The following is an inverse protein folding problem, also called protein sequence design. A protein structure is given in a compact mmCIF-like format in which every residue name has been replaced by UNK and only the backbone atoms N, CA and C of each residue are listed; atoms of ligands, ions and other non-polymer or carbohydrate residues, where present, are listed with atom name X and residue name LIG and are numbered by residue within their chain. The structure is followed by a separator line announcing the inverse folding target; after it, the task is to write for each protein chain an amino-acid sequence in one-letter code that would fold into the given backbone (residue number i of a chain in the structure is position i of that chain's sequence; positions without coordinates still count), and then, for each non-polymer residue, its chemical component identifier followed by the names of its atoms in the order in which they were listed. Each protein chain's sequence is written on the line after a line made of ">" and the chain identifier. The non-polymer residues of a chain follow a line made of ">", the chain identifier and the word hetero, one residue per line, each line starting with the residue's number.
data_IF_781352620536
#
_entry.id   IF_781352620536
#
_cell.length_a   1.000
_cell.length_b   1.000
_cell.length_c   1.000
_cell.angle_alpha   90.00
_cell.angle_beta   90.00
_cell.angle_gamma   90.00
#
_symmetry.space_group_name_H-M   'P 1'
#
loop_
_entity.id
_entity.type
_entity.pdbx_description
1 polymer ?
#
# COMPACT_ATOMS: atom_id res chain seq x y z
N UNK A 1 -6.06 18.37 -7.06
CA UNK A 1 -6.01 17.79 -5.90
C UNK A 1 -4.25 17.96 -5.16
N UNK A 2 -4.64 17.78 -4.01
CA UNK A 2 -2.65 18.34 -3.32
C UNK A 2 -1.95 17.21 -3.27
N UNK A 3 -0.97 17.21 -3.61
CA UNK A 3 -0.39 16.48 -3.42
C UNK A 3 0.24 16.22 -2.18
N UNK A 4 0.43 14.64 -1.97
CA UNK A 4 0.75 14.05 -0.54
C UNK A 4 1.94 13.46 -0.55
N UNK A 5 2.04 13.35 0.30
CA UNK A 5 3.73 12.32 0.98
C UNK A 5 3.45 11.08 1.86
N UNK A 6 3.92 9.87 1.67
CA UNK A 6 3.27 9.05 2.50
C UNK A 6 4.93 8.14 2.79
N UNK A 7 5.13 8.08 3.80
CA UNK A 7 6.45 7.51 4.52
C UNK A 7 5.46 5.64 4.82
N UNK A 8 6.16 4.82 4.29
CA UNK A 8 6.62 3.67 4.83
C UNK A 8 6.98 3.17 5.79
N UNK A 9 6.78 2.60 6.76
CA UNK A 9 7.71 2.52 7.87
C UNK A 9 8.31 1.06 8.01
N UNK A 10 9.85 0.77 8.40
CA UNK A 10 10.66 0.02 8.08
C UNK A 10 10.13 -1.47 8.86
N UNK A 11 8.78 -2.10 8.49
CA UNK A 11 8.58 -2.99 9.18
C UNK A 11 9.75 -4.23 9.56
N UNK A 12 9.77 -4.75 8.16
CA UNK A 12 10.81 -6.19 8.16
C UNK A 12 11.97 -6.51 8.67
N UNK A 13 12.27 -4.76 8.93
CA UNK A 13 13.55 -4.16 9.62
C UNK A 13 13.77 -5.11 11.13
N UNK A 14 12.66 -4.87 11.62
CA UNK A 14 12.47 -6.33 13.18
C UNK A 14 13.03 -7.45 13.07
N UNK A 15 13.30 -8.06 11.94
CA UNK A 15 13.67 -9.63 11.28
C UNK A 15 15.05 -9.71 10.94
N UNK A 16 15.71 -8.20 10.46
CA UNK A 16 16.92 -7.98 10.30
C UNK A 16 17.81 -7.24 11.50
N UNK A 17 17.32 -7.66 12.33
CA UNK A 17 17.94 -6.91 13.76
C UNK A 17 18.19 -5.09 13.25
N UNK A 18 17.36 -4.19 12.62
CA UNK A 18 17.78 -2.78 12.40
C UNK A 18 17.12 -2.41 13.18
N UNK A 19 15.69 -2.56 14.01
CA UNK A 19 15.08 -1.72 14.98
C UNK A 19 14.10 -2.58 15.55
N UNK A 20 14.03 -2.69 16.73
CA UNK A 20 12.87 -3.67 17.51
C UNK A 20 11.26 -3.06 17.37
N UNK A 21 10.17 -3.24 17.69
CA UNK A 21 9.13 -3.45 17.46
C UNK A 21 8.31 -1.73 17.96
N UNK A 22 9.04 -1.63 19.12
CA UNK A 22 8.73 -0.46 20.58
C UNK A 22 9.60 0.47 18.90
N UNK A 23 11.16 0.71 18.55
CA UNK A 23 10.97 1.76 17.81
C UNK A 23 10.63 1.66 16.49
N UNK A 24 9.74 1.00 15.95
CA UNK A 24 8.93 1.21 14.59
C UNK A 24 7.57 2.04 15.09
N UNK A 25 6.95 1.61 16.51
CA UNK A 25 6.13 2.44 16.81
C UNK A 25 6.18 3.99 17.48
N UNK A 26 7.61 3.68 17.98
CA UNK A 26 7.96 5.34 18.14
C UNK A 26 8.32 5.88 17.02
N UNK A 27 9.03 5.48 15.78
CA UNK A 27 8.76 5.92 14.40
C UNK A 27 7.67 6.31 13.69
N UNK A 28 6.80 5.84 13.89
CA UNK A 28 5.41 6.27 13.73
C UNK A 28 4.57 7.42 14.39
N UNK A 29 4.83 7.42 15.89
CA UNK A 29 4.55 9.01 16.60
C UNK A 29 5.55 9.82 16.09
N UNK A 30 6.94 9.49 16.07
CA UNK A 30 7.79 10.91 15.40
C UNK A 30 7.34 11.38 14.60
N UNK A 31 6.43 10.25 13.21
CA UNK A 31 6.62 10.98 12.04
C UNK A 31 5.30 11.90 12.11
N UNK A 32 4.58 11.34 12.95
CA UNK A 32 2.87 12.14 13.10
C UNK A 32 3.30 13.93 13.76
N UNK A 33 4.27 13.68 14.49
CA UNK A 33 4.42 14.88 15.31
C UNK A 33 4.94 15.87 14.34
N UNK A 34 6.14 15.22 13.19
CA UNK A 34 6.39 16.48 12.36
C UNK A 34 5.25 16.91 11.46
N UNK A 35 4.13 16.91 11.01
CA UNK A 35 3.83 17.08 10.23
C UNK A 35 4.14 17.03 8.61
N UNK A 36 5.06 16.26 8.79
CA UNK A 36 5.92 16.14 7.31
C UNK A 36 5.14 15.24 6.17
N UNK A 37 4.30 13.78 6.69
CA UNK A 37 3.94 13.10 5.96
C UNK A 37 2.61 13.34 6.11
N UNK A 38 1.92 12.67 5.09
CA UNK A 38 0.53 13.18 5.07
C UNK A 38 -0.11 11.06 5.59
N UNK A 39 0.74 10.08 5.46
CA UNK A 39 0.24 9.11 5.69
C UNK A 39 1.53 8.12 6.14
N UNK A 40 0.89 6.95 6.92
CA UNK A 40 2.28 6.18 7.24
C UNK A 40 1.72 4.61 7.05
N UNK A 41 2.32 3.94 6.06
CA UNK A 41 2.37 2.74 5.10
C UNK A 41 3.06 2.17 6.11
N UNK A 42 2.22 0.33 6.34
CA UNK A 42 2.81 -0.51 6.47
C UNK A 42 2.47 -1.74 5.66
N UNK A 43 3.59 -2.88 5.37
CA UNK A 43 2.59 -3.85 4.65
C UNK A 43 2.17 -4.69 5.41
N UNK A 44 1.54 -5.85 4.47
CA UNK A 44 1.14 -7.62 4.99
C UNK A 44 1.61 -8.19 4.02
N UNK A 45 1.81 -9.52 5.21
CA UNK A 45 2.29 -11.16 4.64
C UNK A 45 1.85 -11.81 5.71
N UNK A 46 1.12 -12.78 5.59
CA UNK A 46 1.20 -13.95 7.32
C UNK A 46 2.48 -14.81 6.76
N UNK A 47 2.60 -15.36 6.06
CA UNK A 47 3.98 -16.40 5.60
C UNK A 47 4.25 -16.39 4.88
N UNK A 48 4.09 -15.49 3.59
CA UNK A 48 5.19 -15.47 2.76
C UNK A 48 6.78 -14.47 2.47
N UNK A 49 6.08 -13.82 3.24
CA UNK A 49 7.51 -12.85 3.79
C UNK A 49 6.89 -12.38 5.21
N UNK A 50 7.32 -12.86 6.06
CA UNK A 50 7.19 -12.85 7.43
C UNK A 50 7.72 -11.10 7.57
N UNK A 51 6.31 -10.73 8.58
CA UNK A 51 6.71 -9.42 9.39
C UNK A 51 5.58 -9.31 10.92
N UNK A 52 5.75 -8.67 11.33
CA UNK A 52 5.39 -7.81 12.34
C UNK A 52 3.52 -7.70 11.85
N UNK A 53 2.47 -8.99 12.29
CA UNK A 53 0.88 -8.60 11.97
C UNK A 53 0.42 -7.26 11.24
N UNK A 54 -0.02 -7.12 10.11
CA UNK A 54 -0.39 -5.51 10.27
C UNK A 54 -1.63 -5.05 11.33
N UNK A 55 -2.61 -5.86 12.15
CA UNK A 55 -3.63 -5.97 12.04
C UNK A 55 -3.23 -5.00 13.54
N UNK A 56 -2.04 -6.39 14.39
CA UNK A 56 -1.82 -5.69 15.44
C UNK A 56 -0.97 -4.61 15.83
N UNK A 57 -0.17 -4.29 14.73
CA UNK A 57 0.75 -3.53 14.61
C UNK A 57 -0.55 -1.94 14.85
N UNK A 58 -1.28 -1.81 13.51
CA UNK A 58 -2.12 -0.68 13.53
C UNK A 58 -3.13 -0.37 14.60
N UNK A 59 -3.38 -1.28 15.53
CA UNK A 59 -3.85 -0.77 17.13
C UNK A 59 -2.54 -0.27 17.89
N UNK A 60 -0.93 -0.35 17.57
CA UNK A 60 -0.07 0.28 18.77
C UNK A 60 0.26 1.59 17.75
N UNK A 61 0.01 1.47 16.51
CA UNK A 61 0.05 2.82 15.45
C UNK A 61 -1.20 4.01 16.03
N UNK A 62 -2.71 3.17 15.67
CA UNK A 62 -3.42 4.29 16.00
C UNK A 62 -3.70 4.73 17.13
N UNK A 63 -3.18 4.28 18.62
CA UNK A 63 -2.89 4.87 19.82
C UNK A 63 -1.99 5.67 20.13
N UNK A 64 -1.09 5.60 19.18
CA UNK A 64 0.44 7.11 19.30
C UNK A 64 0.16 8.40 18.60
N UNK A 65 -0.94 7.72 17.03
CA UNK A 65 -1.16 8.94 16.15
C UNK A 65 -2.47 9.51 15.96
N UNK A 66 -1.95 10.74 15.73
CA UNK A 66 -3.26 12.06 15.73
C UNK A 66 -3.44 12.13 14.21
N UNK A 67 -3.06 12.48 13.35
CA UNK A 67 -3.34 13.22 12.33
C UNK A 67 -3.14 12.66 11.17
N UNK A 68 -1.88 11.49 10.93
CA UNK A 68 -1.53 10.96 9.63
C UNK A 68 -2.48 10.11 9.35
N UNK A 69 -3.08 9.64 7.70
CA UNK A 69 -3.67 8.38 7.25
C UNK A 69 -2.50 6.98 7.60
N UNK A 70 -3.34 5.88 8.46
CA UNK A 70 -2.73 4.93 8.57
C UNK A 70 -3.41 3.87 7.33
N UNK A 71 -2.04 3.45 6.84
CA UNK A 71 -2.40 2.72 5.49
C UNK A 71 -2.00 1.55 5.36
N UNK A 72 -2.25 0.44 4.92
CA UNK A 72 -1.61 -0.90 4.39
C UNK A 72 -1.52 -1.00 3.48
N UNK A 73 -0.08 -0.94 2.52
CA UNK A 73 0.59 -1.01 1.29
C UNK A 73 0.91 -2.57 0.75
N UNK A 74 0.76 -3.14 0.13
CA UNK A 74 -0.93 -3.48 0.66
C UNK A 74 -1.12 -4.76 1.34
N UNK A 75 -2.44 -4.92 1.82
CA UNK A 75 -2.76 -5.84 2.06
C UNK A 75 -3.18 -7.65 1.36
N UNK A 76 -1.59 -8.07 1.52
CA UNK A 76 -1.79 -9.34 0.62
C UNK A 76 -2.20 -10.71 0.98
N UNK A 77 -2.38 -10.74 2.47
CA UNK A 77 -3.76 -11.44 3.45
C UNK A 77 -4.65 -11.38 2.91
N UNK A 78 -5.24 -10.27 2.42
CA UNK A 78 -6.51 -10.27 2.09
C UNK A 78 -7.52 -10.82 1.43
N UNK A 79 -7.33 -11.31 0.82
CA UNK A 79 -7.97 -13.03 0.18
C UNK A 79 -7.86 -14.20 0.77
N UNK A 80 -7.20 -14.14 1.98
CA UNK A 80 -6.78 -15.15 3.04
C UNK A 80 -7.64 -15.32 4.01
N UNK A 81 -8.06 -13.87 4.65
CA UNK A 81 -9.01 -13.65 5.94
C UNK A 81 -10.29 -13.76 6.08
N UNK A 82 -10.79 -13.97 6.91
CA UNK A 82 -12.31 -14.26 6.96
C UNK A 82 -12.66 -12.88 7.13
N UNK A 83 -13.38 -12.47 5.93
CA UNK A 83 -14.17 -10.99 5.75
C UNK A 83 -15.03 -10.69 6.91
N UNK A 84 -15.48 -11.59 7.53
CA UNK A 84 -16.58 -10.63 8.84
C UNK A 84 -15.45 -10.33 9.83
N UNK A 85 -15.00 -11.62 10.37
CA UNK A 85 -13.77 -11.10 11.51
C UNK A 85 -12.98 -9.67 10.84
N UNK A 86 -12.67 -9.56 9.92
CA UNK A 86 -12.07 -8.89 9.11
C UNK A 86 -12.56 -7.39 9.21
N UNK A 87 -13.64 -7.21 8.86
CA UNK A 87 -14.71 -6.00 8.78
C UNK A 87 -14.76 -5.55 10.55
N UNK A 88 -14.78 -6.59 11.33
CA UNK A 88 -14.96 -5.67 12.62
C UNK A 88 -13.65 -5.76 13.45
N UNK A 89 -12.32 -6.10 12.73
CA UNK A 89 -11.21 -5.51 13.29
C UNK A 89 -10.52 -4.23 12.37
N UNK A 90 -11.17 -4.10 11.16
CA UNK A 90 -10.83 -2.80 10.57
C UNK A 90 -11.70 -1.41 11.17
N UNK A 91 -13.02 -1.86 11.49
CA UNK A 91 -13.82 -0.89 12.09
C UNK A 91 -13.56 -0.41 13.32
N UNK A 92 -12.72 -1.50 14.00
CA UNK A 92 -12.41 -1.36 15.28
C UNK A 92 -11.39 -0.32 15.18
N UNK A 93 -10.43 -0.48 14.45
CA UNK A 93 -9.41 0.76 14.03
C UNK A 93 -9.55 1.62 13.35
N UNK A 94 -10.35 1.55 12.99
CA UNK A 94 -10.98 3.02 12.52
C UNK A 94 -11.57 4.01 13.41
N UNK A 95 -12.21 3.41 14.36
CA UNK A 95 -12.82 4.25 15.70
C UNK A 95 -11.52 4.56 16.39
N UNK A 96 -10.26 3.38 16.69
CA UNK A 96 -8.94 4.16 17.52
C UNK A 96 -8.65 4.74 16.43
N UNK A 97 -8.21 4.88 15.47
CA UNK A 97 -7.66 6.45 14.81
C UNK A 97 -8.27 7.04 14.16
N UNK A 98 -9.91 7.41 15.08
CA UNK A 98 -10.95 8.59 14.58
C UNK A 98 -11.24 8.77 13.00
N UNK A 99 -11.17 7.71 12.35
CA UNK A 99 -11.25 7.29 10.89
C UNK A 99 -10.25 7.42 9.84
N UNK A 100 -8.93 7.68 10.71
CA UNK A 100 -7.91 7.94 9.64
C UNK A 100 -7.21 5.98 9.13
N UNK A 101 -7.58 5.57 8.65
CA UNK A 101 -7.42 3.80 8.17
C UNK A 101 -7.99 3.95 6.62
N UNK A 102 -7.12 3.46 6.00
CA UNK A 102 -7.22 3.57 4.44
C UNK A 102 -6.23 2.00 4.07
N UNK A 103 -7.28 1.01 3.79
CA UNK A 103 -6.99 -0.10 3.16
C UNK A 103 -6.64 -0.25 1.87
N UNK A 104 -5.73 -0.55 1.36
CA UNK A 104 -5.40 -0.84 0.00
C UNK A 104 -4.99 -2.71 -0.05
N UNK A 105 -6.15 -3.34 -0.89
CA UNK A 105 -6.19 -4.20 -0.95
C UNK A 105 -5.66 -5.10 -2.60
N UNK A 106 -4.60 -6.18 -2.41
CA UNK A 106 -4.30 -7.41 -3.55
C UNK A 106 -4.62 -8.55 -3.80
N UNK A 107 -3.99 -8.97 -4.39
CA UNK A 107 -4.05 -10.58 -4.72
C UNK A 107 -2.90 -11.32 -4.16
N UNK A 108 -1.90 -10.37 -3.49
CA UNK A 108 -0.46 -10.95 -2.91
C UNK A 108 0.34 -11.41 -3.45
N UNK A 109 1.72 -11.68 -4.10
CA UNK A 109 2.54 -11.95 -4.58
C UNK A 109 2.14 -13.71 -5.36
N UNK A 110 1.89 -13.92 -6.96
CA UNK A 110 1.87 -14.96 -7.32
C UNK A 110 2.93 -15.59 -7.98
N UNK A 111 4.27 -15.27 -7.80
CA UNK A 111 5.87 -15.31 -8.21
C UNK A 111 6.63 -15.22 -7.16
N UNK A 112 7.82 -16.07 -6.98
CA UNK A 112 7.83 -17.25 -7.48
C UNK A 112 6.56 -17.70 -6.29
N UNK A 113 5.94 -19.03 -7.21
CA UNK A 113 4.70 -19.35 -7.03
C UNK A 113 4.98 -20.26 -5.31
N UNK A 114 6.03 -20.67 -4.97
CA UNK A 114 6.27 -21.03 -3.76
C UNK A 114 6.30 -20.38 -2.56
N UNK A 115 6.41 -18.92 -2.90
CA UNK A 115 6.00 -18.06 -1.94
C UNK A 115 4.30 -17.51 -1.72
N UNK A 116 3.75 -17.82 -3.08
CA UNK A 116 2.10 -17.45 -2.87
C UNK A 116 1.41 -18.91 -2.27
N UNK A 117 2.15 -19.83 -2.36
CA UNK A 117 1.73 -21.34 -2.03
C UNK A 117 1.66 -21.17 -0.52
N UNK A 118 3.07 -21.03 -0.08
CA UNK A 118 3.33 -20.47 1.46
C UNK A 118 1.85 -19.57 2.08
N UNK A 119 1.60 -18.42 1.20
CA UNK A 119 0.50 -17.32 1.79
C UNK A 119 -1.00 -18.23 1.97
N UNK A 120 -0.94 -18.77 0.92
CA UNK A 120 -2.51 -19.27 0.39
C UNK A 120 -3.05 -20.53 0.91
N UNK A 121 -2.02 -21.99 0.83
CA UNK A 121 -1.97 -23.29 0.89
C UNK A 121 -2.67 -23.02 2.78
N UNK A 122 -2.19 -23.23 3.40
CA UNK A 122 -2.57 -23.42 4.70
C UNK A 122 -4.07 -23.01 5.17
N UNK A 123 -4.68 -21.97 3.85
CA UNK A 123 -5.61 -20.52 4.80
C UNK A 123 -6.95 -21.59 3.23
N UNK A 124 -6.59 -23.04 2.25
CA UNK A 124 -7.12 -23.41 1.85
C UNK A 124 -7.76 -22.53 0.61
N UNK A 125 -6.62 -21.45 0.36
CA UNK A 125 -6.62 -20.60 -0.67
C UNK A 125 -5.89 -20.54 -1.86
N UNK A 126 -6.26 -20.76 -2.92
CA UNK A 126 -5.37 -21.40 -4.41
C UNK A 126 -4.75 -19.90 -4.96
N UNK A 127 -3.97 -19.71 -5.75
CA UNK A 127 -3.86 -18.33 -6.57
C UNK A 127 -4.57 -17.99 -7.22
N UNK A 128 -5.44 -18.92 -8.00
CA UNK A 128 -6.45 -18.79 -9.51
C UNK A 128 -7.80 -18.47 -8.54
N UNK A 129 -7.78 -18.90 -7.22
CA UNK A 129 -9.00 -17.85 -6.31
C UNK A 129 -9.39 -16.43 -5.83
N UNK A 130 -7.47 -16.26 -5.20
CA UNK A 130 -7.09 -14.84 -4.95
C UNK A 130 -8.02 -13.68 -5.59
N UNK A 131 -7.47 -13.58 -6.85
CA UNK A 131 -8.25 -11.76 -7.44
C UNK A 131 -9.89 -12.56 -7.31
N UNK A 132 -10.69 -13.50 -7.39
CA UNK A 132 -12.02 -13.54 -7.22
C UNK A 132 -12.50 -13.42 -5.70
N UNK A 133 -11.26 -13.93 -5.23
CA UNK A 133 -11.19 -14.23 -3.13
C UNK A 133 -11.55 -12.24 -2.89
N UNK A 134 -10.70 -11.34 -3.39
CA UNK A 134 -10.46 -10.54 -3.02
C UNK A 134 -11.73 -9.52 -3.46
N UNK A 135 -12.26 -9.54 -4.36
CA UNK A 135 -13.34 -9.09 -5.27
C UNK A 135 -15.08 -9.34 -4.31
N UNK A 136 -14.81 -10.54 -3.90
CA UNK A 136 -16.08 -10.93 -2.97
C UNK A 136 -15.93 -10.20 -1.79
N UNK A 137 -14.47 -10.41 -0.65
CA UNK A 137 -14.22 -9.74 0.60
C UNK A 137 -14.31 -8.39 0.17
N UNK A 138 -14.11 -7.75 -0.63
CA UNK A 138 -14.09 -6.11 -0.40
C UNK A 138 -15.52 -6.20 -0.49
N UNK A 139 -16.76 -6.23 -1.49
CA UNK A 139 -18.00 -6.19 -1.59
C UNK A 139 -18.50 -6.68 -0.02
N UNK A 140 -18.24 -7.59 0.43
CA UNK A 140 -18.40 -7.95 1.94
C UNK A 140 -18.26 -7.00 3.27
N UNK A 141 -17.41 -6.22 3.23
CA UNK A 141 -16.28 -5.53 4.05
C UNK A 141 -17.27 -4.38 3.72
N UNK A 142 -17.35 -3.81 2.46
CA UNK A 142 -18.47 -2.34 2.70
C UNK A 142 -19.57 -2.85 3.05
N UNK A 143 -20.34 -4.03 2.60
CA UNK A 143 -21.75 -4.01 3.04
C UNK A 143 -21.57 -4.18 4.74
N UNK A 144 -21.04 -4.57 5.54
CA UNK A 144 -21.09 -4.84 6.31
C UNK A 144 -20.49 -3.66 7.45
N UNK A 145 -19.58 -3.02 6.74
CA UNK A 145 -19.60 -1.70 7.48
C UNK A 145 -20.70 -0.59 7.17
N UNK A 146 -21.61 -1.02 6.33
CA UNK A 146 -22.70 0.11 6.15
C UNK A 146 -24.17 -0.77 6.14
N UNK A 147 -24.52 -1.99 5.96
CA UNK A 147 -25.84 -2.03 6.28
C UNK A 147 -25.81 -3.15 7.87
N UNK A 148 -27.08 -3.56 8.19
CA UNK A 148 -27.47 -4.11 9.50
C UNK A 148 -27.93 -5.18 8.73
N UNK A 149 -27.61 -6.64 9.50
CA UNK A 149 -28.41 -7.71 9.17
C UNK A 149 -28.35 -8.37 7.59
N UNK A 150 -27.24 -8.45 7.52
CA UNK A 150 -26.27 -8.40 6.30
C UNK A 150 -26.80 -10.20 5.78
N UNK A 151 -27.09 -10.60 5.37
CA UNK A 151 -27.46 -11.90 4.09
C UNK A 151 -26.05 -11.44 3.00
N UNK A 152 -25.50 -12.61 2.71
CA UNK A 152 -24.46 -12.98 1.23
C UNK A 152 -24.47 -14.32 1.20
N UNK A 153 -24.94 -14.46 -0.12
CA UNK A 153 -24.77 -15.69 -0.93
C UNK A 153 -23.31 -15.73 -2.13
N UNK A 154 -22.04 -15.80 -1.46
CA UNK A 154 -20.71 -15.71 -2.63
C UNK A 154 -20.39 -16.97 -3.23
N UNK A 155 -19.45 -16.98 -3.38
CA UNK A 155 -18.75 -18.46 -3.97
C UNK A 155 -18.00 -18.91 -3.14
N UNK A 156 -16.93 -18.13 -2.12
CA UNK A 156 -16.87 -18.52 -0.97
C UNK A 156 -16.35 -18.11 0.20
N UNK A 157 -17.71 -17.11 0.27
CA UNK A 157 -18.01 -17.06 1.80
C UNK A 157 -19.97 -16.64 1.39
N UNK A 158 -20.63 -17.52 2.70
CA UNK A 158 -21.78 -17.17 2.67
C UNK A 158 -22.53 -16.83 3.97
N UNK A 159 -23.00 -16.22 4.52
CA UNK A 159 -23.49 -15.93 6.06
C UNK A 159 -24.98 -15.49 5.84
N UNK A 160 -25.95 -15.85 7.09
CA UNK A 160 -27.03 -14.44 7.13
C UNK A 160 -27.00 -13.94 8.21
N UNK A 161 -28.12 -12.41 8.32
CA UNK A 161 -28.57 -12.10 9.53
C UNK A 161 -27.39 -11.44 10.52
N UNK A 162 -26.43 -10.86 9.57
CA UNK A 162 -24.82 -10.69 10.27
C UNK A 162 -24.66 -9.01 10.60
N UNK A 163 -24.54 -8.20 11.72
CA UNK A 163 -24.45 -7.03 11.81
C UNK A 163 -22.84 -6.40 12.66
N UNK A 164 -22.02 -6.43 11.82
CA UNK A 164 -20.81 -5.79 12.89
C UNK A 164 -20.65 -4.41 12.91
N UNK A 165 -20.70 -4.48 14.64
CA UNK A 165 -20.20 -3.82 15.60
C UNK A 165 -18.65 -3.25 16.36
N UNK A 166 -18.28 -2.25 16.91
CA UNK A 166 -18.73 -1.22 16.35
C UNK A 166 -18.67 -0.53 14.64
N UNK A 167 -19.33 0.61 14.16
CA UNK A 167 -19.57 0.55 13.03
C UNK A 167 -18.22 1.25 12.84
N UNK A 168 -17.42 1.81 11.73
CA UNK A 168 -16.24 3.06 11.28
C UNK A 168 -16.59 3.92 11.15
N UNK A 169 -15.99 4.68 11.41
CA UNK A 169 -16.09 6.35 12.14
C UNK A 169 -16.23 6.53 10.52
N UNK A 170 -15.47 6.12 9.32
CA UNK A 170 -15.75 6.80 7.87
C UNK A 170 -16.53 5.38 7.66
N UNK A 171 -17.63 6.47 6.80
CA UNK A 171 -19.08 5.61 6.18
C UNK A 171 -18.81 5.24 4.61
N UNK A 172 -18.32 4.04 3.73
CA UNK A 172 -17.35 3.02 4.09
C UNK A 172 -15.93 3.59 4.54
N UNK A 173 -15.28 2.88 5.44
CA UNK A 173 -13.54 3.54 4.89
C UNK A 173 -13.07 3.04 3.81
N UNK A 174 -11.77 4.13 3.38
CA UNK A 174 -11.30 3.84 1.99
C UNK A 174 -10.48 2.55 1.02
N UNK A 175 -11.22 1.94 0.33
CA UNK A 175 -10.86 0.86 0.10
C UNK A 175 -9.60 0.69 -1.42
N UNK A 176 -9.14 0.48 -1.68
CA UNK A 176 -7.97 0.92 -2.37
C UNK A 176 -7.59 -0.49 -3.35
N UNK A 177 -7.22 -0.42 -4.58
CA UNK A 177 -6.83 -2.25 -5.24
C UNK A 177 -5.34 -1.58 -5.33
N UNK A 178 -4.35 -2.47 -4.83
CA UNK A 178 -3.00 -2.55 -5.28
C UNK A 178 -3.10 -3.23 -6.49
N UNK A 179 -2.78 -2.22 -7.81
CA UNK A 179 -2.34 -3.29 -9.17
C UNK A 179 -1.26 -2.75 -9.78
N UNK A 180 -0.54 -3.80 -10.12
CA UNK A 180 1.13 -3.17 -10.80
C UNK A 180 0.42 -4.17 -12.66
N UNK A 181 -0.25 -4.03 -13.48
CA UNK A 181 -0.47 -4.11 -15.09
C UNK A 181 0.98 -3.92 -15.41
N UNK A 182 1.17 -4.68 -16.42
CA UNK A 182 2.36 -3.88 -17.64
C UNK A 182 1.70 -3.50 -18.45
N UNK A 183 2.00 -2.08 -18.71
CA UNK A 183 1.50 -1.47 -19.63
C UNK A 183 0.67 -2.27 -21.24
N UNK A 184 1.67 -3.20 -21.91
CA UNK A 184 1.36 -3.84 -23.15
C UNK A 184 1.33 -5.39 -22.49
N UNK A 185 0.84 -6.20 -23.18
CA UNK A 185 -0.74 -5.66 -23.74
C UNK A 185 -0.98 -5.20 -22.28
N UNK A 186 -2.25 -4.37 -22.45
CA UNK A 186 -2.96 -3.10 -21.65
C UNK A 186 -3.94 -4.55 -20.66
N UNK A 187 -3.71 -4.74 -19.44
CA UNK A 187 -4.44 -5.74 -18.87
C UNK A 187 -5.91 -5.11 -17.97
N UNK A 188 -6.46 -4.58 -19.26
CA UNK A 188 -8.07 -3.86 -19.34
C UNK A 188 -8.41 -4.59 -17.88
N UNK A 189 -8.23 -5.95 -17.82
CA UNK A 189 -9.52 -6.43 -16.91
C UNK A 189 -8.86 -6.24 -14.89
N UNK A 190 -7.84 -5.97 -14.93
CA UNK A 190 -7.19 -5.47 -13.87
C UNK A 190 -7.70 -4.15 -13.74
N UNK A 191 -7.04 -3.27 -14.53
CA UNK A 191 -7.63 -1.90 -14.61
C UNK A 191 -9.03 -1.76 -14.63
N UNK A 192 -10.06 -1.95 -15.43
CA UNK A 192 -11.47 -2.16 -14.69
C UNK A 192 -11.96 -2.24 -13.47
N UNK A 193 -11.23 -3.76 -12.80
CA UNK A 193 -11.41 -3.89 -11.66
C UNK A 193 -11.03 -2.76 -10.53
N UNK A 194 -9.85 -2.32 -10.69
CA UNK A 194 -9.89 -0.76 -10.15
C UNK A 194 -10.67 -0.08 -10.18
N UNK A 195 -11.19 0.63 -11.44
CA UNK A 195 -12.48 1.54 -11.66
C UNK A 195 -13.55 1.26 -11.06
N UNK A 196 -14.23 -0.36 -11.01
CA UNK A 196 -15.38 -0.58 -10.04
C UNK A 196 -15.55 -0.80 -9.01
N UNK A 197 -14.28 -1.29 -8.45
CA UNK A 197 -14.36 -2.10 -6.78
C UNK A 197 -13.73 -0.82 -6.12
N UNK A 198 -12.91 0.14 -6.20
CA UNK A 198 -11.88 0.80 -5.76
C UNK A 198 -12.54 2.10 -5.20
N UNK A 199 -12.24 2.52 -3.96
CA UNK A 199 -11.92 4.29 -4.22
C UNK A 199 -10.24 5.03 -4.57
N UNK A 200 -9.22 4.22 -4.53
CA UNK A 200 -8.35 5.02 -5.35
C UNK A 200 -7.42 3.38 -5.86
N UNK A 201 -6.33 4.06 -6.92
CA UNK A 201 -4.96 3.14 -7.01
C UNK A 201 -4.80 3.14 -6.33
N UNK A 202 -3.39 1.98 -5.80
CA UNK A 202 -2.32 2.07 -5.56
C UNK A 202 -1.06 1.36 -6.74
N UNK A 203 -0.36 1.42 -6.70
CA UNK A 203 0.67 1.40 -7.86
C UNK A 203 2.27 1.46 -7.59
N UNK A 204 2.87 0.83 -8.28
CA UNK A 204 4.53 0.56 -8.33
C UNK A 204 4.54 1.14 -10.21
N UNK A 205 6.30 2.24 -9.58
CA UNK A 205 6.66 2.10 -11.29
C UNK A 205 7.75 1.35 -11.68
N UNK A 206 7.10 0.40 -12.71
CA UNK A 206 8.42 -0.33 -12.95
C UNK A 206 8.73 -0.10 -14.46
N UNK A 207 8.66 0.87 -15.23
CA UNK A 207 8.84 1.11 -16.40
C UNK A 207 8.67 2.50 -16.50
N UNK A 208 8.73 3.57 -17.49
CA UNK A 208 8.37 5.04 -17.51
C UNK A 208 6.69 4.85 -18.07
N UNK A 209 6.41 4.16 -18.81
CA UNK A 209 4.82 4.90 -19.28
C UNK A 209 3.98 3.85 -18.22
N UNK A 210 4.30 3.22 -17.40
CA UNK A 210 3.52 2.22 -16.35
C UNK A 210 2.13 3.73 -15.90
N UNK A 211 2.70 4.88 -15.23
CA UNK A 211 1.56 5.45 -15.06
C UNK A 211 0.79 6.26 -15.97
N UNK A 212 1.35 6.54 -16.79
CA UNK A 212 0.77 7.11 -18.10
C UNK A 212 0.08 6.55 -19.45
N UNK A 213 0.28 5.42 -18.85
CA UNK A 213 -0.66 4.45 -19.72
C UNK A 213 -1.25 4.08 -19.23
N UNK A 214 -1.32 3.32 -18.39
CA UNK A 214 -2.50 2.84 -17.30
C UNK A 214 -3.79 3.40 -16.71
N UNK A 215 -3.41 4.80 -15.87
CA UNK A 215 -3.97 5.67 -15.32
C UNK A 215 -5.27 6.38 -16.57
N UNK A 216 -5.04 6.56 -17.39
CA UNK A 216 -5.99 6.71 -18.84
C UNK A 216 -7.01 5.67 -19.12
N UNK A 217 -6.63 4.72 -19.09
CA UNK A 217 -7.64 3.60 -19.32
C UNK A 217 -8.05 3.37 -18.01
N UNK A 218 -7.72 3.88 -16.30
CA UNK A 218 -8.96 3.35 -15.52
C UNK A 218 -9.53 4.87 -15.40
N UNK A 219 -9.72 5.62 -15.70
CA UNK A 219 -10.04 6.84 -16.44
C UNK A 219 -11.54 7.00 -16.94
N UNK A 220 -10.97 6.04 -18.25
CA UNK A 220 -12.18 5.85 -19.38
C UNK A 220 -12.87 4.74 -18.36
N UNK A 221 -12.46 3.81 -17.84
CA UNK A 221 -13.82 3.32 -17.02
C UNK A 221 -14.25 3.51 -15.82
N UNK A 222 -13.96 5.03 -15.05
CA UNK A 222 -14.27 5.39 -13.90
C UNK A 222 -15.05 6.28 -14.98
N UNK A 223 -15.14 6.57 -16.00
CA UNK A 223 -16.09 7.78 -16.80
C UNK A 223 -17.28 6.39 -16.84
N UNK A 224 -17.11 5.54 -17.41
CA UNK A 224 -18.20 3.88 -17.58
C UNK A 224 -19.01 4.03 -16.41
N UNK A 225 -18.18 3.68 -15.59
CA UNK A 225 -18.93 3.79 -13.97
C UNK A 225 -19.53 4.92 -13.86
N UNK A 226 -19.61 6.00 -14.43
CA UNK A 226 -20.57 7.27 -13.90
C UNK A 226 -19.61 7.73 -12.54
N UNK A 227 -18.33 7.57 -12.86
CA UNK A 227 -17.78 8.00 -11.25
C UNK A 227 -16.65 9.19 -11.79
N UNK A 228 -16.65 10.38 -11.29
CA UNK A 228 -15.40 11.44 -11.73
C UNK A 228 -13.96 10.58 -11.53
N UNK A 229 -13.18 10.97 -12.67
CA UNK A 229 -12.05 10.92 -12.92
C UNK A 229 -10.78 11.51 -12.19
N UNK A 230 -11.15 12.67 -11.67
CA UNK A 230 -10.49 13.72 -11.98
C UNK A 230 -10.20 13.96 -9.88
N UNK A 231 -11.40 13.23 -9.77
CA UNK A 231 -11.16 12.98 -7.98
C UNK A 231 -10.76 11.74 -7.34
N UNK A 232 -10.37 10.95 -8.19
CA UNK A 232 -9.63 9.27 -8.04
C UNK A 232 -8.50 9.26 -7.62
N UNK A 233 -7.93 9.05 -6.83
CA UNK A 233 -6.78 9.24 -5.73
C UNK A 233 -5.76 7.86 -6.93
N UNK A 234 -4.61 8.50 -6.69
CA UNK A 234 -4.01 7.76 -7.34
C UNK A 234 -2.29 7.84 -6.37
N UNK A 235 -2.14 6.53 -5.67
CA UNK A 235 -0.61 6.58 -4.23
C UNK A 235 0.10 5.37 -4.79
N UNK A 236 1.26 6.44 -5.64
CA UNK A 236 2.46 5.62 -6.24
C UNK A 236 3.16 5.59 -4.94
N UNK A 237 3.98 4.02 -5.01
CA UNK A 237 4.08 3.21 -3.58
C UNK A 237 5.86 3.08 -4.88
N UNK A 238 6.55 3.74 -4.05
CA UNK A 238 8.12 4.02 -4.60
C UNK A 238 8.92 4.03 -3.28
N UNK A 239 10.14 3.26 -4.32
CA UNK A 239 11.41 3.70 -3.47
C UNK A 239 12.56 4.59 -3.37
N UNK A 240 13.55 5.20 -2.48
CA UNK A 240 14.52 5.98 -2.52
C UNK A 240 15.64 5.56 -1.61
N UNK A 241 16.49 5.55 -2.03
CA UNK A 241 18.16 5.78 -1.60
C UNK A 241 19.26 6.78 -1.86
N UNK A 242 19.30 7.68 -0.92
CA UNK A 242 20.06 9.07 -0.74
C UNK A 242 21.53 8.72 -0.67
N UNK A 243 22.44 9.05 -1.77
CA UNK A 243 24.01 9.04 -1.91
C UNK A 243 24.34 10.02 -3.19
N UNK A 244 25.71 10.38 -2.40
CA UNK A 244 26.37 11.21 -3.72
C UNK A 244 26.31 10.73 -5.12
N UNK A 245 26.89 9.70 -5.06
CA UNK A 245 26.44 8.65 -5.80
C UNK A 245 25.39 7.53 -6.74
N UNK A 246 24.82 8.35 -7.28
CA UNK A 246 23.33 7.58 -7.82
C UNK A 246 23.36 6.21 -7.98
N UNK A 247 24.50 5.47 -9.11
CA UNK A 247 24.67 4.06 -9.49
C UNK A 247 24.98 3.49 -8.18
N UNK A 248 25.58 4.18 -7.03
CA UNK A 248 25.95 3.39 -5.93
C UNK A 248 24.39 3.25 -5.01
N UNK A 249 24.28 4.33 -4.93
CA UNK A 249 22.30 4.19 -4.58
C UNK A 249 21.74 3.12 -5.13
N UNK A 250 21.69 3.17 -6.17
CA UNK A 250 20.89 2.39 -7.26
C UNK A 250 21.37 0.24 -6.84
N UNK A 251 22.66 0.09 -6.77
CA UNK A 251 22.79 -0.81 -6.40
C UNK A 251 22.81 -1.62 -5.02
N UNK A 252 22.90 -0.43 -3.91
CA UNK A 252 22.37 -0.62 -2.60
C UNK A 252 21.15 -1.13 -2.60
N UNK A 253 20.07 -0.26 -3.44
CA UNK A 253 18.76 -0.44 -3.02
C UNK A 253 18.37 -1.65 -3.87
N UNK A 254 19.09 -2.42 -4.89
CA UNK A 254 18.94 -3.55 -5.85
C UNK A 254 19.16 -4.86 -4.94
N UNK A 255 20.21 -4.69 -4.11
CA UNK A 255 20.70 -5.29 -2.91
C UNK A 255 19.48 -5.40 -1.69
N UNK A 256 19.53 -4.31 -1.58
CA UNK A 256 18.25 -4.29 0.05
C UNK A 256 16.86 -5.18 -0.85
N UNK A 257 16.22 -4.54 -2.15
CA UNK A 257 15.55 -5.22 -2.68
C UNK A 257 15.29 -6.75 -2.43
N UNK A 258 16.20 -6.97 -3.21
CA UNK A 258 16.73 -8.74 -3.40
C UNK A 258 16.48 -9.60 -1.82
N UNK A 259 17.54 -8.97 -0.82
CA UNK A 259 17.02 -9.32 0.64
C UNK A 259 15.91 -9.31 1.21
N UNK A 260 15.10 -8.04 0.74
CA UNK A 260 13.76 -8.00 1.51
C UNK A 260 12.86 -8.74 0.75
N UNK A 261 12.61 -8.85 -0.96
CA UNK A 261 11.89 -9.57 -1.72
C UNK A 261 12.04 -11.14 -1.92
N UNK A 262 13.61 -11.57 -2.24
CA UNK A 262 13.72 -12.47 -3.05
C UNK A 262 14.50 -12.12 -4.07
N UNK A 263 14.57 -12.91 -5.03
CA UNK A 263 14.86 -12.36 -6.33
C UNK A 263 13.81 -12.45 -7.28
N UNK A 264 13.25 -11.04 -7.46
CA UNK A 264 11.72 -11.35 -7.86
C UNK A 264 11.49 -9.95 -8.81
N UNK A 265 12.49 -8.94 -8.53
CA UNK A 265 12.31 -7.74 -9.26
C UNK A 265 14.11 -7.82 -10.72
N UNK A 266 13.53 -7.71 -11.66
CA UNK A 266 15.06 -7.00 -12.42
C UNK A 266 15.70 -5.90 -12.23
N UNK A 267 16.87 -5.55 -12.72
CA UNK A 267 17.84 -4.53 -12.44
C UNK A 267 16.75 -3.38 -13.32
N UNK A 268 16.60 -3.91 -14.02
CA UNK A 268 15.82 -2.50 -14.97
C UNK A 268 14.48 -2.10 -14.53
N UNK A 269 13.60 -2.92 -13.31
CA UNK A 269 11.96 -2.28 -12.86
C UNK A 269 12.84 -2.01 -11.92
N UNK A 270 13.73 -2.17 -11.08
CA UNK A 270 14.40 -1.54 -9.44
C UNK A 270 14.52 -0.22 -10.23
N UNK A 271 15.20 0.45 -11.27
CA UNK A 271 15.67 1.16 -11.67
C UNK A 271 14.70 2.42 -11.62
N UNK A 272 13.48 1.99 -12.30
CA UNK A 272 12.23 2.63 -12.92
C UNK A 272 11.45 3.03 -11.20
N UNK A 273 11.29 1.92 -10.51
CA UNK A 273 11.25 1.97 -9.43
C UNK A 273 11.77 2.55 -7.97
N UNK A 274 13.02 3.26 -8.05
CA UNK A 274 13.50 3.46 -7.22
C UNK A 274 14.33 4.90 -7.48
N UNK A 275 14.26 6.03 -7.16
CA UNK A 275 14.45 7.48 -6.37
C UNK A 275 15.44 7.24 -5.84
N UNK A 276 17.14 7.73 -6.86
CA UNK A 276 18.03 7.25 -6.29
C UNK A 276 19.46 8.56 -6.79
N UNK A 277 20.14 8.62 -5.68
CA UNK A 277 21.09 9.59 -6.12
C UNK A 277 21.31 10.86 -5.12
N UNK A 278 21.63 12.06 -5.70
CA UNK A 278 21.77 13.29 -4.47
C UNK A 278 20.11 13.82 -3.83
N UNK A 279 19.73 14.60 -2.49
CA UNK A 279 18.36 14.89 -2.89
C UNK A 279 17.74 16.05 -4.00
N UNK A 280 18.30 16.84 -4.57
CA UNK A 280 17.84 16.90 -6.16
C UNK A 280 17.81 16.12 -6.61
N UNK A 281 18.27 15.21 -7.38
CA UNK A 281 17.47 13.92 -7.98
C UNK A 281 16.48 12.66 -7.55
N UNK A 282 16.52 13.01 -6.18
CA UNK A 282 15.43 12.54 -5.46
C UNK A 282 14.37 12.88 -5.76
N UNK A 283 14.36 14.54 -5.35
CA UNK A 283 13.02 15.12 -5.81
C UNK A 283 12.73 15.43 -6.79
N UNK A 284 13.18 15.35 -7.98
CA UNK A 284 13.52 15.18 -9.25
C UNK A 284 12.58 14.33 -9.84
N UNK A 285 12.83 12.75 -8.90
CA UNK A 285 12.33 11.48 -9.22
C UNK A 285 10.65 11.31 -8.91
N UNK A 286 10.73 11.75 -7.68
CA UNK A 286 9.56 11.89 -7.39
C UNK A 286 8.14 12.80 -7.81
N UNK A 287 9.00 14.21 -8.19
CA UNK A 287 8.18 15.37 -9.08
C UNK A 287 7.75 14.49 -10.15
N UNK A 288 8.41 13.69 -10.49
CA UNK A 288 8.01 13.04 -11.62
C UNK A 288 6.61 12.41 -12.22
N UNK A 289 6.57 11.54 -10.76
CA UNK A 289 5.67 10.58 -10.29
C UNK A 289 4.52 11.37 -9.98
N UNK A 290 4.29 12.27 -9.54
CA UNK A 290 3.19 13.67 -9.60
C UNK A 290 2.71 14.06 -11.00
N UNK A 291 3.57 14.03 -11.80
CA UNK A 291 3.69 14.59 -13.04
C UNK A 291 2.90 13.58 -14.05
N UNK A 292 3.26 12.42 -13.65
CA UNK A 292 2.76 11.31 -14.66
C UNK A 292 1.55 10.71 -13.84
N UNK A 293 0.94 11.63 -12.83
CA UNK A 293 -0.75 11.74 -12.05
C UNK A 293 -1.03 11.27 -11.29
N UNK A 294 0.09 10.49 -10.21
CA UNK A 294 0.16 10.51 -8.87
C UNK A 294 -0.15 11.31 -8.17
N UNK A 295 -1.16 11.05 -6.95
CA UNK A 295 -1.70 12.56 -5.84
C UNK A 295 -1.10 12.55 -4.78
N UNK A 296 -0.33 11.03 -4.45
CA UNK A 296 0.12 10.29 -3.41
C UNK A 296 1.61 10.05 -3.88
N UNK A 297 2.66 9.93 -3.13
CA UNK A 297 4.12 9.31 -3.49
C UNK A 297 3.99 8.87 -1.43
N UNK A 298 4.19 7.20 -1.76
CA UNK A 298 4.28 6.41 -0.49
C UNK A 298 5.86 5.94 -0.84
N UNK A 299 6.27 6.81 0.31
CA UNK A 299 8.29 6.51 -0.28
C UNK A 299 8.64 5.40 0.82
N UNK A 300 9.71 4.25 0.34
CA UNK A 300 10.53 3.46 1.29
C UNK A 300 11.72 3.78 1.00
N UNK A 301 11.96 3.80 2.43
CA UNK A 301 13.59 3.73 2.32
C UNK A 301 14.41 2.06 1.69
N UNK A 302 15.24 2.15 1.13
CA UNK A 302 16.16 1.26 0.11
C UNK A 302 17.42 0.84 0.64
N UNK A 303 17.67 1.11 2.17
CA UNK A 303 18.94 0.84 2.58
C UNK A 303 18.54 0.57 4.34
N UNK A 304 19.44 -0.01 4.58
CA UNK A 304 19.55 -1.00 6.14
C UNK A 304 19.77 0.43 7.31
N UNK A 305 20.97 1.56 6.96
CA UNK A 305 20.86 2.41 7.30
C UNK A 305 19.61 3.56 7.30
N UNK A 306 18.91 2.75 7.48
CA UNK A 306 17.23 3.71 7.52
C UNK A 306 17.07 4.82 7.88
N UNK A 307 17.93 5.45 9.48
CA UNK A 307 17.76 5.98 9.96
C UNK A 307 18.17 7.27 9.23
N UNK A 308 19.93 6.95 8.74
CA UNK A 308 20.79 8.11 8.38
C UNK A 308 19.38 8.64 7.13
N UNK A 309 19.53 7.65 6.44
CA UNK A 309 18.22 8.00 5.36
C UNK A 309 16.92 8.97 5.34
N UNK A 310 16.27 8.36 6.14
CA UNK A 310 15.19 9.25 6.65
C UNK A 310 15.66 10.56 7.44
N UNK A 311 16.30 10.59 8.11
CA UNK A 311 17.38 12.07 8.04
C UNK A 311 17.30 12.94 6.87
N UNK A 312 17.92 12.32 5.87
CA UNK A 312 18.29 13.24 4.51
C UNK A 312 16.96 13.41 3.64
N UNK A 313 16.38 12.20 4.15
CA UNK A 313 14.90 12.65 3.48
C UNK A 313 14.18 14.21 3.64
N UNK A 314 13.84 13.58 5.26
CA UNK A 314 13.41 15.15 5.99
C UNK A 314 13.78 16.38 5.71
N UNK A 315 15.30 16.42 6.15
CA UNK A 315 16.38 17.51 5.93
C UNK A 315 16.59 18.53 4.29
N UNK A 316 16.17 17.50 3.80
CA UNK A 316 16.99 17.86 2.29
C UNK A 316 16.11 17.33 1.11
N UNK A 317 14.87 16.45 1.11
CA UNK A 317 14.11 16.42 0.23
C UNK A 317 12.98 16.60 0.26
N UNK A 318 12.30 16.38 1.51
CA UNK A 318 10.70 17.23 1.86
C UNK A 318 10.75 18.21 1.16
N UNK A 319 11.34 19.28 2.20
CA UNK A 319 11.74 21.10 1.96
C UNK A 319 11.63 21.21 0.65
N UNK A 320 12.25 20.33 -0.69
CA UNK A 320 12.36 20.68 -1.73
C UNK A 320 10.93 20.38 -2.59
N UNK A 321 10.01 19.10 -2.14
CA UNK A 321 8.73 18.72 -2.55
C UNK A 321 7.81 19.85 -1.82
N UNK A 322 7.63 20.25 -1.20
CA UNK A 322 7.12 21.03 -0.31
C UNK A 322 7.54 22.68 0.02
N UNK A 323 7.95 23.77 -1.54
CA UNK A 323 8.30 24.48 -0.79
C UNK A 323 7.15 25.73 -0.47
N UNK A 324 7.81 26.61 0.61
CA UNK A 324 7.21 27.09 1.57
C UNK A 324 6.39 28.42 0.67
#
# INVERSE_FOLDING_TARGET
>A
MTRKIGLTLPQRGTFFDVLSLSELVETGHWADETGLFDSLWIGDSLLAKPRPESIALFGSLAAVTNDVTLAVGCMASFPVRDPILFAEQWATLDQLSAGRMLLAVCTGIVKPKDASAREGAPYGVSDASRAARMAENTDIVRRLWTEEDVTYAGRYTSFENVTVLPRPVQSPPPVYIASNPVPEPLATRALRRVATLADGWMTTRKSPEHLTVNLPAIKEFLVEEGRDPDTFPVSAYHNLNLAPDREAAYEESYRFLGEYYGPVFSREATRHWTATGTPEQVAADIEQLYADGATEVTLRITSWDWRRQLDLLVKEVIPRLRPS
#
